data_IF_407451693106
#
_entry.id   IF_407451693106
#
_cell.length_a   1.000
_cell.length_b   1.000
_cell.length_c   1.000
_cell.angle_alpha   90.00
_cell.angle_beta   90.00
_cell.angle_gamma   90.00
#
_symmetry.space_group_name_H-M   'P 1'
#
loop_
_entity.id
_entity.type
_entity.pdbx_description
1 polymer ?
#
# COMPACT_ATOMS: atom_id res chain seq x y z
N UNK A 1 -12.78 -6.40 21.18
CA UNK A 1 -12.03 -6.68 20.46
C UNK A 1 -11.55 -5.47 20.14
N UNK A 2 -10.39 -5.85 19.63
CA UNK A 2 -8.98 -4.77 19.43
C UNK A 2 -8.83 -4.84 17.95
N UNK A 3 -8.61 -3.29 17.98
CA UNK A 3 -8.88 -3.13 16.04
C UNK A 3 -7.58 -2.89 15.77
N UNK A 4 -7.29 -4.34 15.18
CA UNK A 4 -5.71 -4.89 14.97
C UNK A 4 -6.06 -5.03 13.03
N UNK A 5 -4.71 -5.29 12.64
CA UNK A 5 -4.58 -5.58 11.13
C UNK A 5 -4.71 -7.09 11.49
N UNK A 6 -4.54 -7.75 12.49
CA UNK A 6 -4.83 -9.70 12.32
C UNK A 6 -6.46 -9.95 12.55
N UNK A 7 -7.26 -8.80 13.06
CA UNK A 7 -8.69 -8.44 12.82
C UNK A 7 -9.53 -7.80 11.21
N UNK A 8 -8.81 -7.17 11.08
CA UNK A 8 -8.82 -7.05 9.37
C UNK A 8 -8.88 -7.95 8.65
N UNK A 9 -7.38 -8.86 8.74
CA UNK A 9 -7.42 -10.14 8.23
C UNK A 9 -8.29 -10.86 8.22
N UNK A 10 -8.92 -11.23 9.64
CA UNK A 10 -10.55 -12.19 9.68
C UNK A 10 -11.49 -11.46 8.81
N UNK A 11 -11.55 -10.31 8.87
CA UNK A 11 -12.65 -9.62 8.49
C UNK A 11 -12.21 -9.99 6.49
N UNK A 12 -11.63 -10.25 6.23
CA UNK A 12 -11.25 -10.41 4.79
C UNK A 12 -11.84 -11.74 4.92
N UNK A 13 -11.44 -12.99 5.16
CA UNK A 13 -11.00 -14.31 5.37
C UNK A 13 -12.43 -14.61 5.37
N UNK A 14 -13.51 -13.92 6.05
CA UNK A 14 -14.87 -14.36 6.51
C UNK A 14 -15.72 -13.99 5.23
N UNK A 15 -14.87 -12.70 4.22
CA UNK A 15 -15.57 -12.47 3.14
C UNK A 15 -15.19 -13.40 2.29
N UNK A 16 -14.31 -14.06 2.11
CA UNK A 16 -13.57 -14.67 1.18
C UNK A 16 -14.06 -16.18 1.40
N UNK A 17 -14.61 -16.66 2.80
CA UNK A 17 -15.39 -17.75 2.88
C UNK A 17 -17.10 -17.99 2.35
N UNK A 18 -17.04 -16.69 2.67
CA UNK A 18 -18.65 -16.32 2.16
C UNK A 18 -19.17 -16.81 0.95
N UNK A 19 -17.98 -16.13 0.03
CA UNK A 19 -17.89 -16.15 -1.61
C UNK A 19 -17.61 -17.21 -2.28
N UNK A 20 -17.05 -17.98 -1.17
CA UNK A 20 -16.44 -19.41 -1.35
C UNK A 20 -15.42 -19.40 -2.20
N UNK A 21 -14.43 -18.45 -1.60
CA UNK A 21 -12.97 -18.58 -2.33
C UNK A 21 -12.21 -19.24 -1.25
N UNK A 22 -12.42 -20.57 -1.07
CA UNK A 22 -11.50 -21.42 0.35
C UNK A 22 -10.84 -22.26 -0.82
N UNK A 23 -10.63 -22.37 -2.17
CA UNK A 23 -9.78 -23.53 -2.72
C UNK A 23 -8.49 -23.01 -2.64
N UNK A 24 -7.54 -24.03 -2.97
CA UNK A 24 -6.09 -24.09 -2.48
C UNK A 24 -5.21 -23.34 -3.96
N UNK A 25 -4.57 -21.93 -3.70
CA UNK A 25 -3.61 -21.29 -4.26
C UNK A 25 -4.74 -20.37 -5.33
N UNK A 26 -6.06 -20.32 -4.73
CA UNK A 26 -7.36 -19.39 -5.51
C UNK A 26 -7.03 -17.81 -5.29
N UNK A 27 -6.09 -17.27 -4.45
CA UNK A 27 -6.42 -15.96 -4.15
C UNK A 27 -4.73 -15.39 -4.68
N UNK A 28 -5.06 -14.49 -5.22
CA UNK A 28 -3.73 -13.44 -4.98
C UNK A 28 -3.80 -12.43 -4.11
N UNK A 29 -2.96 -11.91 -3.55
CA UNK A 29 -3.16 -11.35 -2.61
C UNK A 29 -1.91 -9.71 -2.77
N UNK A 30 -2.55 -9.12 -2.77
CA UNK A 30 -1.60 -7.63 -3.30
C UNK A 30 -1.92 -6.21 -2.07
N UNK A 31 -1.12 -6.09 -0.90
CA UNK A 31 -0.90 -5.06 0.06
C UNK A 31 0.03 -3.90 0.00
N UNK A 32 -0.57 -2.77 -0.14
CA UNK A 32 0.25 -2.03 0.06
C UNK A 32 0.20 -0.70 1.67
N UNK A 33 1.09 -0.45 1.93
CA UNK A 33 1.39 -0.13 3.02
C UNK A 33 0.62 -0.66 4.47
N UNK A 34 -0.23 -0.07 5.18
CA UNK A 34 -1.27 -0.85 5.93
C UNK A 34 -1.78 -2.38 5.52
N UNK A 35 -2.00 -2.34 4.15
CA UNK A 35 -2.52 -3.44 3.22
C UNK A 35 -1.42 -4.36 3.21
N UNK A 36 -0.55 -3.99 3.23
CA UNK A 36 0.61 -5.19 3.30
C UNK A 36 0.80 -5.75 4.50
N UNK A 37 0.49 -5.02 5.58
CA UNK A 37 0.43 -5.58 6.81
C UNK A 37 -0.69 -6.72 7.10
N UNK A 38 -1.53 -6.07 6.44
CA UNK A 38 -3.25 -7.16 6.61
C UNK A 38 -2.74 -7.91 5.77
N UNK A 39 -2.01 -7.98 4.71
CA UNK A 39 -1.62 -8.86 3.54
C UNK A 39 -1.00 -10.67 4.20
N UNK A 40 0.13 -9.85 5.45
CA UNK A 40 1.62 -10.30 5.97
C UNK A 40 0.22 -11.72 6.93
N UNK A 41 -1.11 -10.86 7.64
CA UNK A 41 -1.51 -11.65 8.37
C UNK A 41 -2.76 -12.44 7.55
N UNK A 42 -3.16 -12.22 6.36
CA UNK A 42 -3.98 -13.46 5.33
C UNK A 42 -3.02 -14.23 5.66
N UNK A 43 -1.29 -14.26 4.60
CA UNK A 43 -0.83 -15.52 4.17
C UNK A 43 -0.59 -16.25 5.81
N UNK A 44 0.02 -15.55 6.93
CA UNK A 44 0.06 -16.16 8.05
C UNK A 44 -1.40 -17.50 8.52
N UNK A 45 -2.23 -17.20 8.16
CA UNK A 45 -3.39 -17.59 8.55
C UNK A 45 -3.96 -18.43 7.43
N UNK A 46 -3.41 -18.56 6.44
CA UNK A 46 -4.35 -18.68 5.17
C UNK A 46 -3.95 -18.85 4.44
N UNK A 47 -1.99 -19.59 4.15
CA UNK A 47 -1.00 -19.61 3.47
C UNK A 47 -1.42 -20.44 2.23
N UNK A 48 -2.27 -21.60 2.39
CA UNK A 48 -2.22 -23.06 1.33
C UNK A 48 -3.61 -22.47 0.38
N UNK A 49 -4.30 -21.21 0.28
CA UNK A 49 -4.95 -20.50 -0.34
C UNK A 49 -4.55 -19.17 -1.64
N UNK A 50 -2.91 -19.48 -0.77
CA UNK A 50 -2.49 -18.10 -1.78
C UNK A 50 -1.76 -18.46 -2.54
N UNK A 51 -2.16 -17.85 -3.95
CA UNK A 51 -1.39 -18.36 -5.54
C UNK A 51 0.03 -17.52 -5.44
N UNK A 52 -0.10 -16.48 -5.11
CA UNK A 52 0.89 -15.48 -5.13
C UNK A 52 1.22 -14.38 -3.72
N UNK A 53 1.83 -13.31 -3.18
CA UNK A 53 1.67 -12.54 -2.00
C UNK A 53 2.57 -11.44 -3.10
N UNK A 54 1.84 -10.06 -2.94
CA UNK A 54 2.83 -8.79 -3.16
C UNK A 54 2.79 -7.62 -2.13
N UNK A 55 3.87 -7.75 -1.29
CA UNK A 55 4.22 -7.05 -0.47
C UNK A 55 4.91 -5.23 -0.94
N UNK A 56 3.84 -4.70 -0.53
CA UNK A 56 4.11 -3.01 -1.42
C UNK A 56 4.42 -2.17 -0.46
N UNK A 57 5.25 -1.51 -0.45
CA UNK A 57 5.73 -0.40 0.53
C UNK A 57 5.30 -0.07 2.32
N UNK A 58 5.42 -1.15 2.45
CA UNK A 58 5.22 -2.24 3.83
C UNK A 58 6.50 -2.03 4.82
N UNK A 59 5.78 -2.62 6.17
CA UNK A 59 6.91 -3.24 7.01
C UNK A 59 6.36 -4.90 8.02
N UNK A 60 7.02 -5.17 8.03
CA UNK A 60 6.83 -6.35 9.30
C UNK A 60 6.24 -5.75 10.71
N UNK A 61 6.91 -4.58 10.87
CA UNK A 61 6.75 -3.64 12.34
C UNK A 61 7.41 -2.22 11.93
N UNK A 62 6.84 -1.11 12.62
CA UNK A 62 7.21 0.04 12.22
C UNK A 62 8.51 0.48 13.49
N UNK A 63 9.47 0.72 12.78
CA UNK A 63 10.37 1.30 14.08
C UNK A 63 11.04 2.58 13.67
N UNK A 64 11.22 3.09 14.66
CA UNK A 64 11.43 4.49 14.33
C UNK A 64 13.27 4.52 13.47
N UNK A 65 13.39 4.87 12.17
CA UNK A 65 14.40 5.23 11.38
C UNK A 65 14.78 6.36 11.47
N UNK A 66 13.96 7.31 12.33
CA UNK A 66 14.75 9.00 12.47
C UNK A 66 15.57 9.37 13.45
N UNK A 67 16.37 9.61 13.80
CA UNK A 67 17.05 10.48 14.37
C UNK A 67 16.38 10.94 15.70
N UNK A 68 16.81 10.80 16.63
CA UNK A 68 15.89 11.30 18.58
C UNK A 68 15.57 13.11 17.93
N UNK A 69 16.47 14.31 17.37
CA UNK A 69 15.94 15.21 17.01
C UNK A 69 14.79 15.18 16.17
N UNK A 70 15.24 14.52 15.10
CA UNK A 70 14.18 14.69 14.22
C UNK A 70 12.79 14.21 14.58
N UNK A 71 12.68 12.87 15.45
CA UNK A 71 11.74 12.67 15.88
C UNK A 71 11.10 13.51 16.95
N UNK A 72 11.43 14.22 17.77
CA UNK A 72 11.21 15.48 18.61
C UNK A 72 10.61 16.51 18.04
N UNK A 73 11.37 17.10 16.73
CA UNK A 73 10.91 18.04 16.11
C UNK A 73 9.42 17.55 14.98
N UNK A 74 9.07 16.35 15.02
CA UNK A 74 7.89 15.64 14.35
C UNK A 74 6.63 15.96 14.87
N UNK A 75 7.52 15.42 16.44
CA UNK A 75 6.40 15.35 17.76
C UNK A 75 5.85 17.11 17.62
N UNK A 76 6.59 18.01 17.57
CA UNK A 76 6.74 19.58 17.84
C UNK A 76 5.53 20.10 16.86
N UNK A 77 6.00 19.32 15.64
CA UNK A 77 5.29 20.08 14.77
C UNK A 77 3.31 19.31 14.47
N UNK A 78 3.31 18.34 15.66
CA UNK A 78 1.93 17.29 15.46
C UNK A 78 1.12 18.29 16.14
N UNK A 79 1.76 18.81 17.12
CA UNK A 79 1.07 20.03 17.94
C UNK A 79 0.50 21.04 17.87
N UNK A 80 0.62 21.51 16.28
CA UNK A 80 0.34 22.74 15.71
C UNK A 80 -0.67 22.30 14.85
N UNK A 81 -1.70 23.01 15.08
CA UNK A 81 -2.69 23.07 14.09
C UNK A 81 -2.56 23.60 12.34
N UNK A 82 -2.96 22.27 11.60
CA UNK A 82 -2.34 22.64 10.37
C UNK A 82 -3.68 23.21 9.13
N UNK A 83 -3.72 23.99 8.55
CA UNK A 83 -4.24 24.48 7.70
C UNK A 83 -4.38 23.36 6.53
N UNK A 84 -5.30 23.30 5.70
CA UNK A 84 -6.27 22.11 5.03
C UNK A 84 -4.79 22.02 3.64
N UNK A 85 -3.81 23.10 3.34
CA UNK A 85 -3.40 23.49 2.11
C UNK A 85 -1.95 22.61 2.33
N UNK A 86 -2.09 23.34 4.17
CA UNK A 86 -0.47 22.37 4.57
C UNK A 86 -0.31 20.93 4.38
N UNK A 87 -1.70 20.80 5.29
CA UNK A 87 -1.88 19.38 5.59
C UNK A 87 -1.57 18.73 3.96
N UNK A 88 -2.33 18.98 3.35
CA UNK A 88 -2.62 17.80 1.68
C UNK A 88 -1.03 18.30 1.17
N UNK A 89 -0.32 19.06 1.06
CA UNK A 89 0.98 19.35 0.39
C UNK A 89 2.24 18.61 1.34
N UNK A 90 1.95 18.55 2.85
CA UNK A 90 3.05 17.54 3.43
C UNK A 90 2.36 15.84 3.39
N UNK A 91 0.89 15.62 3.17
CA UNK A 91 0.83 14.43 2.94
C UNK A 91 1.31 13.87 1.23
N UNK A 92 1.15 14.63 -0.02
CA UNK A 92 2.10 14.71 -0.95
C UNK A 92 3.68 14.42 -0.93
N UNK A 93 3.85 15.25 0.22
CA UNK A 93 5.70 15.15 -0.47
C UNK A 93 5.71 13.84 1.21
N UNK A 94 5.00 13.72 1.73
CA UNK A 94 5.26 12.09 2.33
C UNK A 94 5.13 10.63 1.54
N UNK A 95 4.09 11.09 0.69
CA UNK A 95 3.78 9.92 -0.51
C UNK A 95 4.19 9.81 -1.48
N UNK A 96 4.94 10.97 -2.07
CA UNK A 96 5.57 10.43 -3.42
C UNK A 96 6.83 11.91 -3.58
N UNK A 97 7.65 11.13 -4.45
CA UNK A 97 8.90 12.17 -4.59
C UNK A 97 8.48 13.12 -5.37
N UNK A 98 9.49 14.45 -5.24
CA UNK A 98 8.86 15.92 -6.10
C UNK A 98 9.18 15.83 -6.84
N UNK A 99 10.13 14.95 -7.66
CA UNK A 99 10.18 15.34 -8.95
C UNK A 99 8.62 14.39 -9.63
N UNK A 100 8.46 13.52 -8.99
CA UNK A 100 6.93 13.48 -9.13
C UNK A 100 5.46 14.31 -9.30
N UNK A 101 5.49 14.73 -8.35
CA UNK A 101 4.89 15.99 -7.95
C UNK A 101 4.45 17.00 -8.96
N UNK A 102 5.87 17.26 -9.22
CA UNK A 102 6.47 18.57 -10.11
C UNK A 102 5.61 18.40 -11.68
N UNK A 103 6.20 16.91 -12.24
CA UNK A 103 5.36 16.13 -13.54
C UNK A 103 4.13 16.81 -13.99
N UNK A 104 3.94 16.61 -15.02
CA UNK A 104 2.59 17.38 -15.60
C UNK A 104 2.19 15.78 -15.59
N UNK A 105 0.53 16.01 -15.29
CA UNK A 105 -0.59 14.84 -14.98
C UNK A 105 -0.78 13.99 -15.87
N UNK A 106 -0.35 12.64 -15.49
CA UNK A 106 0.39 11.73 -16.80
C UNK A 106 -0.90 10.51 -16.45
N UNK A 107 -1.95 10.84 -15.53
CA UNK A 107 -3.17 9.68 -15.35
C UNK A 107 -4.21 9.42 -16.64
N UNK A 108 -3.69 8.01 -16.93
CA UNK A 108 -5.06 7.33 -17.69
C UNK A 108 -6.17 7.66 -17.39
N UNK A 109 -6.62 8.35 -18.59
CA UNK A 109 -8.46 8.57 -18.01
C UNK A 109 -9.34 7.50 -18.85
N UNK A 110 -10.39 6.90 -18.48
CA UNK A 110 -11.25 5.98 -18.76
C UNK A 110 -11.60 6.79 -20.51
N UNK A 111 -11.65 5.43 -21.55
CA UNK A 111 -12.14 5.23 -22.78
C UNK A 111 -13.76 5.20 -23.08
N UNK A 112 -14.22 5.71 -24.01
CA UNK A 112 -15.55 5.11 -24.39
C UNK A 112 -16.15 3.71 -24.16
N UNK A 113 -15.15 3.58 -24.52
CA UNK A 113 -15.01 1.85 -24.70
C UNK A 113 -14.81 0.32 -23.02
N UNK A 114 -13.70 2.00 -22.30
CA UNK A 114 -13.81 1.70 -20.49
C UNK A 114 -15.17 1.25 -20.74
N UNK A 115 -15.16 -0.23 -19.67
CA UNK A 115 -16.01 -1.16 -19.10
C UNK A 115 -16.36 -0.15 -17.73
N UNK A 116 -17.71 0.02 -17.40
CA UNK A 116 -18.22 0.13 -16.13
C UNK A 116 -17.88 2.05 -15.50
N UNK A 117 -17.92 2.29 -17.16
CA UNK A 117 -17.50 3.75 -16.78
C UNK A 117 -18.73 4.54 -17.08
N UNK A 118 -19.09 6.01 -16.47
CA UNK A 118 -19.98 6.61 -16.80
C UNK A 118 -19.28 8.19 -17.26
N UNK A 119 -19.30 8.19 -18.35
CA UNK A 119 -18.37 9.34 -19.49
C UNK A 119 -18.94 10.62 -19.22
N UNK A 120 -18.27 11.98 -18.78
CA UNK A 120 -18.77 13.16 -18.33
C UNK A 120 -19.75 13.54 -19.87
N UNK A 121 -20.43 14.65 -19.32
CA UNK A 121 -21.38 14.99 -20.57
C UNK A 121 -20.57 15.97 -21.35
N UNK A 122 -19.26 16.67 -20.84
CA UNK A 122 -18.42 17.15 -21.61
C UNK A 122 -17.67 16.35 -23.11
N UNK A 123 -18.07 15.20 -22.59
CA UNK A 123 -17.39 14.23 -23.73
C UNK A 123 -16.10 14.20 -23.28
N UNK A 124 -15.01 14.42 -22.60
CA UNK A 124 -13.83 13.74 -21.78
C UNK A 124 -13.59 14.60 -20.47
N UNK A 125 -12.74 13.82 -20.41
CA UNK A 125 -12.32 13.59 -18.64
C UNK A 125 -11.69 15.02 -18.93
N UNK A 126 -11.27 16.17 -17.71
CA UNK A 126 -10.43 16.86 -17.14
C UNK A 126 -8.94 16.17 -16.98
N UNK A 127 -7.91 17.17 -17.09
CA UNK A 127 -6.79 17.03 -16.30
C UNK A 127 -6.49 18.03 -15.86
N UNK A 128 -5.42 17.69 -14.56
CA UNK A 128 -4.92 19.09 -14.15
C UNK A 128 -3.34 19.37 -14.84
N UNK A 129 -2.01 20.26 -14.42
CA UNK A 129 -1.26 20.50 -14.96
C UNK A 129 -0.11 19.63 -14.42
N UNK A 130 -0.64 19.66 -13.12
CA UNK A 130 0.61 18.47 -12.49
C UNK A 130 0.04 17.23 -11.15
N UNK A 131 0.74 16.22 -11.22
CA UNK A 131 0.63 15.55 -10.60
C UNK A 131 0.07 15.72 -8.90
N UNK A 132 0.70 16.74 -8.89
CA UNK A 132 0.36 17.37 -7.10
C UNK A 132 -0.76 18.19 -7.05
N UNK A 133 -1.59 19.19 -8.20
CA UNK A 133 -2.85 19.45 -8.58
C UNK A 133 -3.94 18.44 -8.66
N UNK A 134 -3.53 17.10 -9.05
CA UNK A 134 -4.70 16.31 -9.08
C UNK A 134 -4.72 15.38 -7.68
N UNK A 135 -3.20 15.33 -7.28
CA UNK A 135 -3.61 14.53 -5.81
C UNK A 135 -4.27 15.33 -4.75
N UNK A 136 -3.97 16.86 -4.41
CA UNK A 136 -4.77 17.93 -3.85
C UNK A 136 -5.96 18.12 -4.62
N UNK A 137 -6.82 17.72 -5.71
CA UNK A 137 -8.11 17.99 -5.75
C UNK A 137 -8.73 16.28 -5.16
N UNK A 138 -8.06 15.39 -5.20
CA UNK A 138 -8.41 14.32 -4.63
C UNK A 138 -8.60 14.05 -2.88
N UNK A 139 -7.37 14.62 -2.31
CA UNK A 139 -7.23 14.98 -1.20
C UNK A 139 -8.32 15.54 -0.57
N UNK A 140 -8.91 16.41 -0.87
CA UNK A 140 -9.64 18.21 -0.56
C UNK A 140 -11.26 17.14 -0.71
N UNK A 141 -11.31 16.40 -2.07
CA UNK A 141 -12.39 16.23 -2.13
C UNK A 141 -12.71 15.05 -1.09
N UNK A 142 -11.87 13.91 -0.44
CA UNK A 142 -11.83 13.22 0.33
C UNK A 142 -12.25 13.80 1.63
N UNK A 143 -11.64 14.82 2.18
CA UNK A 143 -11.85 15.33 3.04
C UNK A 143 -12.68 16.68 3.70
N UNK A 144 -13.42 16.50 2.03
CA UNK A 144 -14.72 17.25 2.30
C UNK A 144 -15.99 16.11 3.06
N UNK A 145 -16.04 14.67 2.62
CA UNK A 145 -16.92 14.01 2.37
C UNK A 145 -16.46 13.29 4.28
N UNK A 146 -16.97 13.91 5.21
CA UNK A 146 -16.60 13.75 6.85
C UNK A 146 -17.75 12.46 7.25
N UNK A 147 -18.95 11.95 6.44
CA UNK A 147 -19.70 10.96 6.88
C UNK A 147 -18.99 9.56 6.44
N UNK A 148 -18.57 9.62 4.91
CA UNK A 148 -17.47 8.22 4.96
C UNK A 148 -16.05 8.30 5.50
N UNK A 149 -15.55 9.46 5.29
CA UNK A 149 -14.06 9.53 5.65
C UNK A 149 -13.85 9.74 7.43
N UNK A 150 -14.92 9.02 8.77
CA UNK A 150 -14.78 9.67 10.02
C UNK A 150 -13.07 9.39 10.36
N UNK A 151 -13.03 10.56 11.17
CA UNK A 151 -11.30 10.48 11.76
C UNK A 151 -11.45 9.31 13.10
N UNK A 152 -12.14 8.91 13.42
CA UNK A 152 -12.16 7.92 14.55
C UNK A 152 -12.04 6.68 14.07
N UNK A 153 -12.42 6.23 12.62
CA UNK A 153 -11.67 4.94 12.00
C UNK A 153 -10.33 5.27 11.39
N UNK A 154 -9.66 6.54 10.90
CA UNK A 154 -8.85 6.61 10.57
C UNK A 154 -7.60 6.75 11.68
N UNK A 155 -8.13 6.92 12.94
CA UNK A 155 -7.03 6.93 14.05
C UNK A 155 -6.50 5.45 14.59
N UNK A 156 -8.41 4.77 14.77
CA UNK A 156 -7.91 3.35 14.85
C UNK A 156 -7.21 2.52 13.82
N UNK A 157 -7.29 3.00 12.64
CA UNK A 157 -5.96 2.85 11.31
C UNK A 157 -4.87 3.20 11.65
N UNK A 158 -4.07 3.57 12.22
CA UNK A 158 -2.90 4.36 12.59
C UNK A 158 -2.47 3.51 13.60
N UNK A 159 -3.47 3.23 14.49
CA UNK A 159 -3.02 2.14 16.50
C UNK A 159 -2.64 1.20 15.27
N UNK A 160 -3.36 0.68 15.16
CA UNK A 160 -3.69 -0.80 14.31
C UNK A 160 -2.33 -0.83 13.72
N UNK A 161 -1.86 -0.25 12.56
CA UNK A 161 -0.71 -0.36 11.82
C UNK A 161 0.10 -0.15 12.54
N UNK A 162 0.47 1.00 13.27
CA UNK A 162 1.85 1.11 14.56
C UNK A 162 1.82 0.15 15.75
N UNK A 163 0.83 -0.92 15.85
CA UNK A 163 0.55 -2.27 16.67
C UNK A 163 1.66 -3.21 15.47
N UNK A 164 1.17 -3.15 14.53
CA UNK A 164 1.23 -4.35 13.56
C UNK A 164 2.88 -4.80 13.81
N UNK A 165 2.78 -6.49 13.91
CA UNK A 165 4.50 -6.53 14.06
C UNK A 165 4.21 -8.11 13.67
N UNK A 166 5.04 -8.58 12.91
CA UNK A 166 5.69 -10.11 12.38
C UNK A 166 7.13 -10.03 13.14
N UNK A 167 7.23 -11.31 13.70
CA UNK A 167 8.82 -11.76 14.18
C UNK A 167 9.41 -12.70 12.82
N UNK A 168 10.87 -12.60 12.88
CA UNK A 168 11.23 -12.89 11.35
C UNK A 168 10.79 -14.63 11.37
N UNK A 169 10.54 -15.40 12.59
CA UNK A 169 10.24 -16.83 12.40
C UNK A 169 8.71 -17.25 11.69
N UNK A 170 7.88 -15.88 12.14
CA UNK A 170 6.44 -15.77 11.44
C UNK A 170 6.44 -15.50 9.59
N UNK A 171 7.90 -14.36 9.95
CA UNK A 171 8.16 -14.13 7.99
C UNK A 171 8.42 -15.42 7.57
N UNK A 172 9.60 -15.78 8.16
CA UNK A 172 10.07 -16.99 7.23
C UNK A 172 8.91 -18.37 7.09
N UNK A 173 7.88 -18.49 8.07
CA UNK A 173 7.09 -19.41 7.84
C UNK A 173 6.16 -19.03 6.85
N UNK A 174 5.97 -17.94 6.72
CA UNK A 174 5.12 -17.40 5.68
C UNK A 174 5.83 -17.81 4.11
N UNK A 175 7.08 -17.45 3.84
CA UNK A 175 7.83 -17.43 2.97
C UNK A 175 7.53 -18.91 2.52
N UNK A 176 8.11 -19.89 3.55
CA UNK A 176 7.95 -21.67 3.32
C UNK A 176 6.92 -22.29 2.79
N UNK A 177 5.51 -21.73 3.20
CA UNK A 177 4.74 -22.11 3.52
C UNK A 177 3.62 -21.21 1.84
N UNK A 178 3.80 -20.39 1.73
CA UNK A 178 3.37 -19.56 0.86
C UNK A 178 3.81 -19.70 -0.51
N UNK A 179 5.75 -20.11 -0.59
CA UNK A 179 6.39 -20.58 -1.39
C UNK A 179 6.97 -19.25 -1.78
N UNK A 180 8.32 -18.84 -1.84
CA UNK A 180 9.13 -17.65 -2.30
C UNK A 180 9.19 -17.61 -2.85
N UNK A 181 9.21 -18.49 -4.33
CA UNK A 181 8.84 -18.09 -5.50
C UNK A 181 8.27 -17.18 -6.25
N UNK A 182 6.51 -17.48 -5.40
CA UNK A 182 5.45 -16.71 -5.29
C UNK A 182 5.44 -15.25 -4.88
N UNK A 183 6.42 -14.96 -3.64
CA UNK A 183 6.25 -13.84 -3.12
C UNK A 183 7.01 -13.36 -3.85
N UNK A 184 6.59 -11.43 -3.68
CA UNK A 184 6.76 -10.40 -4.01
C UNK A 184 6.97 -9.20 -2.98
N UNK A 185 8.44 -8.61 -2.55
CA UNK A 185 8.52 -7.61 -1.59
C UNK A 185 9.27 -6.18 -2.88
N UNK A 186 8.15 -4.96 -2.91
CA UNK A 186 8.68 -3.75 -3.37
C UNK A 186 8.17 -2.43 -2.49
N UNK A 187 9.13 -2.33 -2.87
CA UNK A 187 9.72 -0.74 -2.01
C UNK A 187 10.48 0.18 -2.70
N UNK A 188 10.04 1.92 -2.28
CA UNK A 188 10.89 2.31 -3.04
C UNK A 188 12.07 3.38 -1.93
N UNK A 189 13.33 3.69 -2.40
CA UNK A 189 14.35 4.27 -1.76
C UNK A 189 13.63 6.16 -1.23
N UNK A 190 12.81 6.68 -2.43
CA UNK A 190 12.04 7.85 -1.80
C UNK A 190 10.83 7.94 -1.37
N UNK A 191 10.85 6.96 -0.27
CA UNK A 191 9.50 6.59 0.29
C UNK A 191 9.88 6.92 2.02
N UNK A 192 8.88 8.44 2.18
CA UNK A 192 9.32 9.56 3.19
C UNK A 192 8.04 8.67 4.29
N UNK A 193 7.03 7.87 4.15
CA UNK A 193 6.30 7.44 5.09
C UNK A 193 6.45 6.48 5.78
N UNK A 194 6.79 5.02 4.76
CA UNK A 194 7.48 3.97 5.77
C UNK A 194 9.37 3.99 4.77
N UNK A 195 10.00 4.42 5.74
CA UNK A 195 11.55 4.15 5.14
C UNK A 195 11.90 3.07 4.72
N UNK A 196 12.57 2.88 2.95
CA UNK A 196 13.04 1.71 2.92
C UNK A 196 13.66 0.55 3.32
N UNK A 197 14.70 1.01 4.73
CA UNK A 197 14.90 0.02 4.93
C UNK A 197 14.20 -0.91 5.55
N UNK A 198 12.22 -0.55 6.52
CA UNK A 198 11.16 -1.50 6.87
C UNK A 198 11.54 -2.34 5.56
N UNK A 199 11.54 -2.21 3.79
CA UNK A 199 11.36 -2.95 2.74
C UNK A 199 12.72 -4.24 2.55
N UNK A 200 13.40 -3.06 3.13
CA UNK A 200 14.94 -4.40 2.75
C UNK A 200 14.49 -4.89 4.14
N UNK A 201 14.75 -4.95 5.41
CA UNK A 201 14.44 -5.88 6.50
C UNK A 201 12.88 -7.43 6.16
N UNK A 202 11.99 -6.68 5.32
CA UNK A 202 11.07 -7.56 4.92
C UNK A 202 11.62 -8.39 3.85
N UNK A 203 12.73 -8.01 3.34
CA UNK A 203 13.27 -8.54 2.05
C UNK A 203 14.37 -9.81 2.78
N UNK A 204 15.00 -9.16 3.76
CA UNK A 204 15.99 -10.01 4.63
C UNK A 204 15.16 -10.96 5.50
N UNK A 205 13.94 -11.29 5.55
CA UNK A 205 13.37 -11.86 6.89
C UNK A 205 12.25 -12.75 5.76
N UNK A 206 11.83 -12.65 4.82
CA UNK A 206 10.84 -13.43 3.99
C UNK A 206 11.77 -14.14 3.05
N UNK A 207 12.63 -13.48 2.59
CA UNK A 207 13.37 -14.39 1.66
C UNK A 207 13.05 -14.31 0.01
N UNK A 208 11.72 -13.51 -0.28
CA UNK A 208 10.95 -13.50 -1.28
C UNK A 208 11.84 -13.69 -2.51
N UNK A 209 11.25 -14.36 -3.61
CA UNK A 209 11.87 -14.84 -4.80
C UNK A 209 12.39 -13.85 -6.03
N UNK A 210 11.24 -12.50 -5.62
CA UNK A 210 11.67 -11.09 -6.24
C UNK A 210 11.53 -10.43 -4.96
N UNK A 211 12.48 -9.62 -4.46
CA UNK A 211 13.05 -8.45 -3.77
C UNK A 211 13.21 -7.34 -5.14
N UNK A 212 13.03 -6.41 -4.72
CA UNK A 212 12.97 -4.95 -5.76
C UNK A 212 12.93 -3.42 -4.85
N UNK A 213 14.19 -2.73 -4.47
CA UNK A 213 14.14 -1.49 -4.19
C UNK A 213 13.87 -0.96 -5.71
N UNK A 214 13.40 -0.41 -5.70
CA UNK A 214 13.40 0.97 -6.40
C UNK A 214 13.49 2.39 -6.11
N UNK A 215 15.01 2.96 -6.60
CA UNK A 215 15.61 3.54 -6.50
C UNK A 215 14.77 5.15 -7.05
N UNK A 216 14.29 6.53 -6.26
CA UNK A 216 13.56 7.55 -6.50
C UNK A 216 12.17 7.35 -5.98
N UNK A 217 11.55 6.35 -6.51
CA UNK A 217 10.11 5.85 -6.28
C UNK A 217 9.70 5.99 -4.84
N UNK A 218 8.44 6.96 -4.78
CA UNK A 218 7.78 7.32 -3.43
C UNK A 218 7.03 6.01 -2.56
N UNK A 219 6.18 6.11 -1.39
CA UNK A 219 5.32 5.01 -0.97
C UNK A 219 4.08 4.74 -2.04
N UNK A 220 3.38 5.26 -3.03
CA UNK A 220 2.68 5.12 -3.51
C UNK A 220 2.78 4.60 -5.08
N UNK A 221 3.93 3.86 -5.27
CA UNK A 221 4.14 3.81 -6.72
C UNK A 221 3.30 2.67 -7.79
N UNK A 222 2.24 2.38 -7.61
CA UNK A 222 1.23 1.90 -8.19
C UNK A 222 0.80 3.02 -8.98
N UNK A 223 0.65 4.43 -8.23
CA UNK A 223 -0.24 5.58 -8.82
C UNK A 223 1.73 6.20 -9.55
N UNK A 224 2.57 6.15 -9.13
CA UNK A 224 3.66 7.23 -9.64
C UNK A 224 4.29 6.04 -10.85
N UNK A 225 3.90 4.54 -10.91
CA UNK A 225 4.58 3.82 -11.98
C UNK A 225 3.82 3.11 -12.78
N UNK A 226 2.13 3.40 -12.39
CA UNK A 226 1.45 2.74 -12.93
C UNK A 226 1.89 0.97 -13.90
N UNK A 227 2.32 1.47 -15.03
CA UNK A 227 2.42 0.80 -16.27
C UNK A 227 3.73 -0.06 -15.72
N UNK A 228 4.63 -0.06 -14.96
CA UNK A 228 5.92 -0.47 -14.60
C UNK A 228 5.14 -1.38 -13.59
N UNK A 229 4.36 -1.33 -12.75
CA UNK A 229 3.73 -1.64 -11.32
C UNK A 229 2.25 -3.22 -12.13
N UNK A 230 1.62 -2.41 -12.49
CA UNK A 230 0.90 -3.75 -13.60
C UNK A 230 1.50 -4.67 -14.51
N UNK A 231 2.62 -4.31 -15.07
CA UNK A 231 3.16 -5.07 -15.83
C UNK A 231 3.99 -6.47 -14.54
N UNK A 232 4.46 -6.17 -13.55
CA UNK A 232 5.30 -6.50 -12.83
C UNK A 232 4.06 -7.44 -11.36
N UNK A 233 3.20 -7.00 -11.16
CA UNK A 233 2.07 -7.97 -10.73
C UNK A 233 1.56 -8.74 -11.69
N UNK A 234 1.13 -8.52 -13.08
CA UNK A 234 1.11 -9.50 -14.08
C UNK A 234 2.07 -11.04 -13.97
N UNK A 235 2.99 -10.60 -13.97
CA UNK A 235 4.23 -11.39 -13.94
C UNK A 235 4.25 -12.43 -12.53
N UNK A 236 3.87 -11.84 -11.72
CA UNK A 236 3.35 -12.24 -10.33
C UNK A 236 2.58 -12.80 -9.67
N UNK A 237 1.09 -12.60 -11.00
CA UNK A 237 0.14 -13.78 -11.08
C UNK A 237 0.72 -14.85 -11.46
N UNK A 238 1.12 -14.97 -13.16
CA UNK A 238 1.95 -16.11 -13.74
C UNK A 238 2.11 -16.59 -13.27
N UNK A 239 3.47 -16.48 -12.32
CA UNK A 239 4.32 -17.27 -11.46
C UNK A 239 3.36 -18.44 -10.34
N UNK A 240 2.24 -17.34 -9.88
CA UNK A 240 1.33 -18.20 -8.50
C UNK A 240 0.73 -19.21 -9.64
N UNK A 241 0.23 -18.84 -10.67
CA UNK A 241 -0.62 -19.80 -11.76
C UNK A 241 0.45 -20.92 -12.06
N UNK A 242 1.48 -20.82 -13.05
CA UNK A 242 2.06 -21.89 -13.88
C UNK A 242 2.32 -22.57 -12.49
N UNK A 243 2.89 -22.72 -11.35
CA UNK A 243 3.14 -23.59 -10.35
C UNK A 243 1.87 -24.40 -10.12
N UNK A 244 0.89 -24.44 -10.32
CA UNK A 244 -0.86 -25.08 -9.85
C UNK A 244 -0.55 -26.46 -10.58
#
# INVERSE_FOLDING_TARGET
>A
MRYSTSEMAKDVIELLDHLGWNEKRQLHVSGVSMGGMIAQEIAYLIPDRISSLNLLSTAAYIENTTSFVENMQTRIRMLIPKSLDRSVREASQSLFPDTWLAAPDNTAVPTPTSPMVIFPPSGKYGSFSTNYERFSASEITKRSDIESFGRTGFILQLIAAGWHHKSPEQLKEIGDKVGRERIMVMHGTADRMISVHHGRKLIEFLQPGTGIIKEGTGHVFMVEECEYHNKIIEEMFQRGESSK
#
